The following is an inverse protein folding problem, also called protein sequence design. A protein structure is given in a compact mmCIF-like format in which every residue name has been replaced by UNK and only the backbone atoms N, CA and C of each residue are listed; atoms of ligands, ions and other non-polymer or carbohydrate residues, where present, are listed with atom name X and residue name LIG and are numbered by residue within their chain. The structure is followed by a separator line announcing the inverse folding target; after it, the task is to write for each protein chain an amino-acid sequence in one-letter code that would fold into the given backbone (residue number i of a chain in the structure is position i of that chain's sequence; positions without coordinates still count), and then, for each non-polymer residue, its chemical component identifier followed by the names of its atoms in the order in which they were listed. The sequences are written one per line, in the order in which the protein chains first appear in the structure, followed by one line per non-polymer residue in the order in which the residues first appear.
data_IF_679278654594
#
_entry.id   IF_679278654594
#
_cell.length_a   1.000
_cell.length_b   1.000
_cell.length_c   1.000
_cell.angle_alpha   90.00
_cell.angle_beta   90.00
_cell.angle_gamma   90.00
#
_symmetry.space_group_name_H-M   'P 1'
#
loop_
_entity.id
_entity.type
_entity.pdbx_description
1 polymer ?
#
# COMPACT_ATOMS: atom_id res chain seq x y z
N UNK A 1 -41.26 -4.59 0.12
CA UNK A 1 -40.52 -3.69 -0.49
C UNK A 1 -38.79 -4.10 0.15
N UNK A 2 -38.79 -4.59 -0.91
CA UNK A 2 -36.94 -4.41 -0.35
C UNK A 2 -36.15 -3.60 -1.39
N UNK A 3 -35.51 -2.99 -0.30
CA UNK A 3 -34.90 -1.53 -0.55
C UNK A 3 -33.44 -2.26 -1.78
N UNK A 4 -33.43 -2.05 -2.78
CA UNK A 4 -32.47 -2.68 -3.35
C UNK A 4 -30.80 -1.96 -2.85
N UNK A 5 -30.05 -2.97 -2.60
CA UNK A 5 -28.82 -3.06 -1.67
C UNK A 5 -28.40 -2.00 -3.11
N UNK A 6 -27.98 -0.86 -2.91
CA UNK A 6 -27.35 0.03 -3.75
C UNK A 6 -26.18 -0.60 -4.50
N UNK A 7 -25.83 -1.15 -5.30
CA UNK A 7 -24.88 -1.93 -6.29
C UNK A 7 -23.52 -1.32 -5.92
N UNK A 8 -22.85 -2.03 -5.50
CA UNK A 8 -21.48 -1.98 -5.10
C UNK A 8 -20.82 -2.54 -6.36
N UNK A 9 -19.60 -1.83 -5.87
CA UNK A 9 -18.94 -1.29 -7.45
C UNK A 9 -17.88 -2.16 -6.96
N UNK A 10 -16.76 -3.32 -8.12
CA UNK A 10 -15.56 -3.87 -7.72
C UNK A 10 -14.41 -2.79 -7.94
N UNK A 11 -13.38 -2.68 -7.05
CA UNK A 11 -12.35 -1.73 -6.67
C UNK A 11 -11.39 -3.01 -6.28
N UNK A 12 -10.63 -2.24 -7.45
CA UNK A 12 -8.94 -2.92 -7.49
C UNK A 12 -8.50 -2.22 -6.65
N UNK A 13 -7.49 -3.23 -6.24
CA UNK A 13 -6.34 -2.89 -5.05
C UNK A 13 -5.27 -3.17 -5.50
N UNK A 14 -4.39 -2.16 -5.70
CA UNK A 14 -2.97 -2.82 -5.56
C UNK A 14 -1.42 -2.40 -4.68
N UNK A 15 -1.16 -3.12 -4.26
CA UNK A 15 -0.06 -3.03 -2.76
C UNK A 15 1.28 -3.11 -3.80
N UNK A 16 2.16 -2.10 -3.77
CA UNK A 16 3.25 -2.52 -4.14
C UNK A 16 4.42 -1.51 -3.14
N UNK A 17 5.49 -2.57 -2.99
CA UNK A 17 6.82 -2.15 -2.74
C UNK A 17 7.93 -2.09 -3.81
N UNK A 18 8.84 -0.91 -3.16
CA UNK A 18 10.17 -0.91 -3.95
C UNK A 18 10.88 -1.05 -3.08
N UNK A 19 11.48 -2.58 -3.99
CA UNK A 19 12.51 -3.27 -3.42
C UNK A 19 13.83 -2.71 -2.98
N UNK A 20 14.26 -1.82 -4.24
CA UNK A 20 15.50 -0.51 -3.69
C UNK A 20 15.68 0.16 -2.90
N UNK A 21 14.51 0.93 -2.72
CA UNK A 21 14.48 1.69 -1.96
C UNK A 21 14.51 0.97 -0.42
N UNK A 22 13.78 -0.08 -0.36
CA UNK A 22 13.25 -0.56 1.13
C UNK A 22 15.16 -1.19 1.45
N UNK A 23 16.04 -1.64 0.32
CA UNK A 23 17.13 -2.24 0.94
C UNK A 23 18.46 -0.98 1.01
N UNK A 24 18.07 0.52 0.47
CA UNK A 24 18.31 1.26 1.05
C UNK A 24 18.46 1.88 2.32
N UNK A 25 17.26 1.75 2.59
CA UNK A 25 16.20 2.12 3.76
C UNK A 25 16.62 1.17 5.01
N UNK A 26 17.29 0.25 5.06
CA UNK A 26 17.59 -1.13 5.46
C UNK A 26 18.71 -0.68 6.09
N UNK A 27 19.52 -0.28 4.72
CA UNK A 27 21.19 -0.22 4.66
C UNK A 27 21.15 0.85 5.46
N UNK A 28 20.36 1.75 5.93
CA UNK A 28 20.95 3.54 6.10
C UNK A 28 20.00 3.59 7.86
N UNK A 29 19.96 2.28 8.34
CA UNK A 29 19.81 2.13 9.84
C UNK A 29 18.24 1.84 10.33
N UNK A 30 17.04 1.78 9.11
CA UNK A 30 15.54 1.63 9.36
C UNK A 30 14.95 2.37 10.55
N UNK A 31 14.79 3.55 10.62
CA UNK A 31 14.27 4.20 10.96
C UNK A 31 13.32 4.87 10.47
N UNK A 32 11.94 4.99 10.72
CA UNK A 32 10.77 5.52 10.08
C UNK A 32 10.71 7.32 10.18
N UNK A 33 11.68 7.71 10.83
CA UNK A 33 11.43 9.44 10.43
C UNK A 33 12.26 9.47 9.16
N UNK A 34 13.38 8.48 8.79
CA UNK A 34 13.53 9.10 7.73
C UNK A 34 13.05 8.76 6.31
N UNK A 35 12.16 7.78 6.60
CA UNK A 35 11.11 7.54 5.28
C UNK A 35 10.49 8.81 4.51
N UNK A 36 10.72 9.53 3.39
CA UNK A 36 10.69 9.98 2.62
C UNK A 36 8.92 10.54 1.81
N UNK A 37 8.48 11.43 2.02
CA UNK A 37 7.18 11.70 1.66
C UNK A 37 6.96 12.12 -0.12
N UNK A 38 6.89 11.89 -0.70
CA UNK A 38 6.53 12.31 -2.57
C UNK A 38 7.83 12.09 -3.28
N UNK A 39 8.63 11.16 -2.29
CA UNK A 39 10.15 11.04 -3.80
C UNK A 39 9.38 10.16 -4.80
N UNK A 40 10.00 10.29 -6.04
CA UNK A 40 9.14 9.71 -7.16
C UNK A 40 10.50 8.40 -6.85
N UNK A 41 9.74 7.06 -7.72
CA UNK A 41 10.24 6.42 -7.93
C UNK A 41 11.05 6.56 -8.94
N UNK A 42 12.21 5.72 -9.25
CA UNK A 42 13.10 5.80 -10.73
C UNK A 42 12.88 4.90 -11.00
N UNK A 43 13.19 4.94 -12.61
CA UNK A 43 12.96 3.62 -13.43
C UNK A 43 13.50 3.02 -13.32
N UNK A 44 14.74 2.52 -12.69
CA UNK A 44 15.52 1.70 -12.37
C UNK A 44 15.28 0.43 -10.75
N UNK A 45 14.09 1.34 -10.47
CA UNK A 45 13.95 0.72 -9.22
C UNK A 45 12.95 -0.76 -9.20
N UNK A 46 13.73 -1.76 -8.28
CA UNK A 46 12.45 -3.23 -8.89
C UNK A 46 11.43 -3.39 -7.76
N UNK A 47 10.31 -2.50 -8.74
CA UNK A 47 9.03 -3.15 -8.07
C UNK A 47 8.36 -4.36 -7.75
N UNK A 48 7.71 -4.49 -6.64
CA UNK A 48 7.07 -6.09 -6.30
C UNK A 48 5.62 -5.77 -6.21
N UNK A 49 4.40 -5.89 -6.71
CA UNK A 49 3.13 -5.54 -7.07
C UNK A 49 2.41 -6.69 -6.82
N UNK A 50 1.13 -6.27 -6.19
CA UNK A 50 0.47 -7.20 -5.58
C UNK A 50 -1.25 -6.88 -6.02
N UNK A 51 -1.98 -8.02 -6.23
CA UNK A 51 -3.66 -7.07 -7.25
C UNK A 51 -4.65 -7.99 -6.36
N UNK A 52 -5.53 -7.45 -5.77
CA UNK A 52 -6.51 -8.24 -5.14
C UNK A 52 -8.05 -6.97 -5.36
N UNK A 53 -8.47 -7.94 -5.84
CA UNK A 53 -10.12 -7.23 -6.14
C UNK A 53 -10.78 -7.59 -5.27
N UNK A 54 -11.64 -5.89 -4.47
CA UNK A 54 -12.53 -6.27 -3.67
C UNK A 54 -14.05 -6.20 -4.53
N UNK A 55 -14.89 -7.25 -3.69
CA UNK A 55 -16.07 -7.60 -4.69
C UNK A 55 -17.42 -7.77 -3.96
N UNK A 56 -17.96 -7.18 -5.00
CA UNK A 56 -19.39 -6.63 -3.87
C UNK A 56 -19.90 -8.24 -2.94
N UNK A 57 -20.40 -8.12 -2.08
CA UNK A 57 -21.49 -9.47 -1.55
C UNK A 57 -23.03 -8.93 -1.08
N UNK A 58 -23.68 -10.18 -1.15
CA UNK A 58 -25.40 -9.65 -0.62
C UNK A 58 -24.96 -9.59 1.16
N UNK A 59 -24.06 -10.29 1.59
CA UNK A 59 -23.99 -9.50 3.06
C UNK A 59 -23.46 -8.54 3.11
N UNK A 60 -23.19 -7.47 3.93
CA UNK A 60 -22.75 -6.58 4.69
C UNK A 60 -20.91 -7.31 4.50
N UNK A 61 -20.16 -8.14 4.14
CA UNK A 61 -19.33 -8.18 4.50
C UNK A 61 -18.45 -7.82 3.28
N UNK A 62 -17.33 -8.02 2.79
CA UNK A 62 -16.26 -7.40 1.72
C UNK A 62 -15.81 -9.16 1.60
N UNK A 63 -15.55 -9.40 0.32
CA UNK A 63 -14.66 -10.65 -0.33
C UNK A 63 -13.45 -9.85 -1.22
N UNK A 64 -12.55 -10.28 -0.83
CA UNK A 64 -11.34 -10.02 -1.52
C UNK A 64 -10.83 -11.65 -2.52
N UNK A 65 -10.66 -10.88 -4.07
CA UNK A 65 -9.44 -11.84 -4.81
C UNK A 65 -8.46 -11.65 -4.86
N UNK A 66 -7.49 -12.34 -4.34
CA UNK A 66 -6.08 -12.64 -4.52
C UNK A 66 -5.71 -12.60 -5.97
N UNK A 67 -5.30 -11.96 -7.30
CA UNK A 67 -4.89 -12.58 -8.23
C UNK A 67 -3.93 -13.16 -8.36
N UNK A 68 -2.81 -12.85 -7.17
CA UNK A 68 -1.63 -13.88 -7.56
C UNK A 68 -1.75 -15.50 -6.95
N UNK A 69 -2.49 -15.35 -6.26
CA UNK A 69 -2.43 -16.58 -5.37
C UNK A 69 -4.42 -17.39 -6.23
N UNK A 70 -4.73 -16.58 -6.94
CA UNK A 70 -6.20 -16.96 -7.57
C UNK A 70 -6.74 -17.58 -6.33
N UNK A 71 -7.45 -16.99 -5.33
CA UNK A 71 -7.78 -17.37 -4.17
C UNK A 71 -9.15 -16.45 -3.40
N UNK A 72 -9.79 -16.64 -3.13
CA UNK A 72 -11.37 -15.76 -2.34
C UNK A 72 -11.03 -15.50 -1.09
N UNK A 73 -10.65 -14.64 -0.25
CA UNK A 73 -10.70 -14.77 1.05
C UNK A 73 -11.90 -13.28 1.31
N UNK A 74 -11.84 -13.91 2.89
CA UNK A 74 -12.88 -12.78 3.46
C UNK A 74 -11.89 -11.54 4.85
N UNK A 75 -10.48 -11.80 4.59
CA UNK A 75 -9.06 -11.18 4.76
C UNK A 75 -8.70 -10.56 3.66
N UNK A 76 -7.95 -9.35 3.57
CA UNK A 76 -7.10 -8.73 2.98
C UNK A 76 -6.13 -9.27 2.84
N UNK A 77 -5.79 -9.70 4.16
CA UNK A 77 -4.16 -10.34 4.67
C UNK A 77 -3.41 -11.21 3.70
N UNK A 78 -2.15 -10.59 3.29
CA UNK A 78 -1.45 -11.63 2.66
C UNK A 78 -0.17 -11.36 2.67
N UNK A 79 0.95 -12.84 2.29
CA UNK A 79 2.11 -12.25 2.72
C UNK A 79 3.17 -13.15 1.58
N UNK A 80 4.08 -12.72 1.11
CA UNK A 80 4.77 -13.05 -0.11
C UNK A 80 6.08 -13.20 0.61
N UNK A 81 7.32 -14.08 0.14
CA UNK A 81 8.71 -15.03 0.11
C UNK A 81 9.26 -14.17 -0.70
N UNK A 82 10.17 -13.21 -0.55
CA UNK A 82 10.91 -13.17 -1.54
C UNK A 82 11.74 -14.48 -2.12
N UNK A 83 11.95 -14.40 -3.01
CA UNK A 83 12.85 -15.40 -4.06
C UNK A 83 14.46 -15.25 -4.47
N UNK A 84 15.07 -16.47 -4.18
CA UNK A 84 16.62 -15.85 -4.39
C UNK A 84 17.12 -15.13 -5.46
N UNK A 85 16.14 -15.22 -6.60
CA UNK A 85 17.03 -14.24 -7.81
C UNK A 85 16.50 -12.67 -7.39
N UNK A 86 15.12 -12.45 -7.19
CA UNK A 86 14.88 -11.13 -6.71
C UNK A 86 15.36 -9.96 -5.99
N UNK A 87 16.23 -11.53 -4.71
CA UNK A 87 17.40 -10.67 -3.66
C UNK A 87 18.45 -10.30 -4.67
N UNK A 88 18.92 -11.09 -5.14
CA UNK A 88 20.09 -10.95 -5.96
C UNK A 88 19.86 -9.80 -7.16
N UNK A 89 18.81 -9.51 -7.70
CA UNK A 89 18.69 -8.33 -8.43
C UNK A 89 18.17 -7.17 -7.09
N UNK A 90 17.98 -7.15 -6.79
CA UNK A 90 18.08 -6.24 -5.69
C UNK A 90 19.65 -5.72 -4.77
N UNK A 91 20.65 -6.69 -4.59
CA UNK A 91 21.55 -6.89 -4.11
C UNK A 91 22.63 -6.06 -5.29
N UNK A 92 22.27 -6.43 -6.66
CA UNK A 92 22.74 -6.08 -7.62
C UNK A 92 23.08 -4.40 -8.28
N UNK A 93 21.60 -3.74 -7.39
CA UNK A 93 21.05 -2.30 -7.87
C UNK A 93 21.51 -1.52 -6.88
N UNK A 94 21.74 -1.95 -5.80
CA UNK A 94 21.82 -1.66 -4.89
C UNK A 94 22.99 -1.15 -4.57
N UNK A 95 23.23 -0.16 -3.33
CA UNK A 95 25.02 0.19 -3.36
C UNK A 95 25.63 -0.49 -2.37
N UNK A 96 24.42 -1.59 -1.55
CA UNK A 96 24.89 -2.11 -0.64
C UNK A 96 25.74 -3.41 -0.90
N UNK A 97 27.04 -3.00 -0.97
CA UNK A 97 28.17 -3.80 -0.66
C UNK A 97 28.31 -4.52 0.66
N UNK A 98 27.54 -5.23 1.18
CA UNK A 98 28.42 -6.36 2.40
C UNK A 98 27.85 -6.07 3.56
N UNK A 99 26.43 -6.16 4.21
CA UNK A 99 26.21 -6.95 5.08
C UNK A 99 25.05 -7.16 5.72
N UNK A 100 24.56 -7.71 6.01
CA UNK A 100 23.10 -8.36 6.89
C UNK A 100 21.71 -8.34 7.21
N UNK A 101 21.31 -6.88 6.45
CA UNK A 101 20.00 -7.15 6.70
C UNK A 101 18.95 -7.84 5.58
N UNK A 102 18.83 -8.83 5.03
CA UNK A 102 18.19 -9.79 4.31
C UNK A 102 16.89 -9.25 4.30
N UNK A 103 16.18 -8.46 2.98
CA UNK A 103 14.83 -8.78 2.72
C UNK A 103 14.38 -10.30 2.34
N UNK A 104 13.32 -10.98 3.48
CA UNK A 104 13.00 -12.35 3.35
C UNK A 104 11.44 -12.01 2.74
N UNK A 105 10.47 -11.23 3.14
CA UNK A 105 9.34 -11.44 2.63
C UNK A 105 8.58 -9.67 2.45
N UNK A 106 7.20 -9.71 2.26
CA UNK A 106 6.25 -8.47 2.46
C UNK A 106 5.30 -9.39 2.99
N UNK A 107 4.61 -8.12 3.60
CA UNK A 107 3.16 -8.71 4.39
C UNK A 107 2.24 -7.57 4.01
N UNK A 108 0.75 -7.48 3.67
CA UNK A 108 -0.17 -6.15 3.76
C UNK A 108 -1.42 -6.99 4.79
N UNK A 109 -1.68 -6.37 5.55
CA UNK A 109 -3.01 -6.73 6.36
C UNK A 109 -3.93 -5.25 6.60
N UNK A 110 -5.17 -5.81 6.43
CA UNK A 110 -6.25 -4.79 6.78
C UNK A 110 -6.30 -4.98 8.37
N UNK A 111 -5.94 -4.00 9.12
CA UNK A 111 -5.95 -3.64 10.61
C UNK A 111 -6.53 -2.01 10.81
N UNK A 112 -7.32 -2.22 11.79
CA UNK A 112 -8.53 -1.26 12.56
C UNK A 112 -8.94 -0.53 11.04
N UNK A 113 -8.31 0.62 11.00
CA UNK A 113 -9.07 1.52 9.60
C UNK A 113 -8.19 1.68 8.35
N UNK A 114 -6.90 0.87 8.36
CA UNK A 114 -5.66 1.06 7.06
C UNK A 114 -5.40 -0.20 6.91
N UNK A 115 -5.03 -0.20 5.40
CA UNK A 115 -4.10 -1.48 4.79
C UNK A 115 -2.75 -1.14 5.39
N UNK A 116 -2.11 -1.98 5.99
CA UNK A 116 -0.92 -1.90 6.38
C UNK A 116 0.34 -2.55 5.75
N UNK A 117 1.25 -2.11 5.51
CA UNK A 117 2.38 -2.88 4.82
C UNK A 117 3.48 -3.27 5.35
N UNK A 118 4.15 -4.45 5.59
CA UNK A 118 5.34 -4.59 6.08
C UNK A 118 6.39 -5.03 5.18
N UNK A 119 7.80 -4.81 5.95
CA UNK A 119 8.44 -6.00 4.93
C UNK A 119 9.49 -7.02 6.38
N UNK A 120 9.88 -8.33 6.14
CA UNK A 120 10.50 -8.77 7.31
C UNK A 120 11.95 -9.29 6.59
N UNK A 121 12.66 -8.68 7.61
CA UNK A 121 14.12 -8.31 7.39
C UNK A 121 14.35 -9.30 8.83
N UNK A 122 15.07 -10.89 8.73
CA UNK A 122 15.80 -11.31 9.54
C UNK A 122 15.01 -11.72 10.84
N UNK A 123 13.59 -12.65 10.03
CA UNK A 123 12.85 -12.44 11.15
C UNK A 123 11.96 -12.11 11.95
N UNK A 124 12.24 -10.35 11.65
CA UNK A 124 11.49 -9.36 12.10
C UNK A 124 10.58 -8.68 11.13
N UNK A 125 9.72 -8.17 11.70
CA UNK A 125 8.58 -7.14 10.91
C UNK A 125 8.70 -5.99 11.06
N UNK A 126 9.35 -5.38 9.76
CA UNK A 126 9.65 -3.84 9.84
C UNK A 126 8.11 -3.05 9.21
N UNK A 127 7.54 -1.92 9.77
CA UNK A 127 6.45 -1.27 9.31
C UNK A 127 6.78 -0.32 8.02
N UNK A 128 5.95 -0.23 6.95
CA UNK A 128 6.48 0.43 5.69
C UNK A 128 5.43 1.94 5.65
N UNK A 129 4.20 1.18 5.38
CA UNK A 129 2.76 2.10 5.30
C UNK A 129 1.61 1.81 5.82
N UNK A 130 0.69 2.82 6.36
CA UNK A 130 -0.84 2.68 6.57
C UNK A 130 -1.33 3.05 5.50
N UNK A 131 -2.25 2.95 4.71
CA UNK A 131 -3.40 3.52 4.14
C UNK A 131 -4.66 3.29 4.78
N UNK A 132 -4.97 4.76 4.84
CA UNK A 132 -6.60 4.83 5.28
C UNK A 132 -7.29 4.05 4.21
N UNK A 133 -8.55 3.13 4.78
CA UNK A 133 -9.57 2.58 4.12
C UNK A 133 -10.50 3.02 3.54
N UNK A 134 -11.10 4.44 4.79
CA UNK A 134 -12.32 5.22 4.41
C UNK A 134 -12.56 5.19 2.82
N UNK A 135 -11.91 5.75 2.09
CA UNK A 135 -11.79 6.48 0.48
C UNK A 135 -12.14 4.94 -0.18
N UNK A 136 -11.31 4.19 0.27
CA UNK A 136 -11.58 2.55 -0.65
C UNK A 136 -12.51 2.12 -0.22
N UNK A 137 -13.00 2.06 0.92
CA UNK A 137 -14.48 1.49 1.43
C UNK A 137 -15.70 2.54 0.97
N UNK A 138 -15.38 3.92 -0.14
CA UNK A 138 -16.19 4.76 -0.38
C UNK A 138 -16.59 4.25 -1.92
N UNK A 139 -15.46 4.27 -2.65
CA UNK A 139 -14.99 3.66 -3.70
C UNK A 139 -15.89 2.35 -4.21
N UNK A 140 -15.93 1.55 -2.76
CA UNK A 140 -16.93 0.18 -3.44
C UNK A 140 -18.06 0.39 -3.05
N UNK A 141 -18.27 1.30 -2.56
CA UNK A 141 -19.76 1.52 -1.84
C UNK A 141 -20.37 2.77 -3.06
N UNK A 142 -19.62 3.64 -3.48
CA UNK A 142 -20.62 4.87 -3.92
C UNK A 142 -20.17 4.47 -5.29
N UNK A 143 -19.00 4.09 -5.87
CA UNK A 143 -18.13 3.97 -6.82
C UNK A 143 -17.48 5.51 -7.35
N UNK A 144 -17.78 6.36 -6.17
CA UNK A 144 -17.07 7.12 -6.76
C UNK A 144 -16.41 8.00 -5.34
N UNK A 145 -15.84 9.47 -5.30
CA UNK A 145 -14.93 10.02 -3.96
C UNK A 145 -15.31 11.54 -4.62
N UNK A 146 -15.07 12.29 -3.53
CA UNK A 146 -15.54 13.72 -3.63
C UNK A 146 -13.75 14.64 -4.47
N UNK A 147 -14.64 15.01 -5.92
CA UNK A 147 -13.33 16.12 -5.92
C UNK A 147 -13.10 17.00 -5.47
N UNK A 148 -12.18 17.07 -4.26
CA UNK A 148 -11.65 17.87 -3.49
C UNK A 148 -10.74 18.78 -4.64
N UNK A 149 -10.67 19.69 -4.99
CA UNK A 149 -10.07 20.78 -5.45
C UNK A 149 -8.89 21.35 -4.71
N UNK A 150 -7.85 20.40 -4.95
CA UNK A 150 -6.31 20.37 -4.25
C UNK A 150 -5.22 21.34 -4.98
N UNK A 151 -5.69 22.70 -4.61
CA UNK A 151 -4.39 23.47 -5.13
C UNK A 151 -3.42 23.76 -4.15
N UNK A 152 -1.93 22.94 -4.94
CA UNK A 152 -0.58 22.81 -3.90
C UNK A 152 -0.10 21.59 -3.34
N UNK A 153 0.94 21.35 -2.88
CA UNK A 153 1.84 20.37 -2.20
C UNK A 153 0.52 19.59 -0.96
N UNK A 154 -0.31 20.28 -0.99
CA UNK A 154 -1.26 19.84 0.59
C UNK A 154 -2.06 18.45 0.36
N UNK A 155 -0.73 17.56 -0.20
CA UNK A 155 -1.89 16.53 -0.10
C UNK A 155 -0.88 15.42 0.66
N UNK A 156 -0.06 15.59 1.80
CA UNK A 156 0.23 14.57 2.65
C UNK A 156 -0.38 14.93 3.40
N UNK A 157 -0.63 13.42 4.02
CA UNK A 157 -1.54 13.15 5.37
C UNK A 157 -0.21 12.32 6.52
N UNK A 158 -0.69 12.58 8.04
CA UNK A 158 -0.27 11.99 9.02
C UNK A 158 -1.23 10.68 9.16
N UNK A 159 0.06 9.21 9.22
CA UNK A 159 -1.20 8.09 9.37
C UNK A 159 0.26 7.67 10.56
N UNK A 160 -0.72 6.66 11.25
CA UNK A 160 -0.14 5.82 12.83
C UNK A 160 1.52 5.30 11.84
N UNK A 161 2.21 5.37 12.46
CA UNK A 161 4.03 4.54 12.35
C UNK A 161 3.55 3.42 12.82
N UNK A 162 3.18 2.91 14.43
CA UNK A 162 2.92 1.77 15.08
C UNK A 162 1.84 1.81 15.75
N UNK A 163 1.41 -0.05 16.15
CA UNK A 163 0.47 -0.29 17.15
C UNK A 163 0.61 -0.45 18.62
N UNK A 164 0.13 0.70 19.69
CA UNK A 164 0.95 -0.19 21.06
C UNK A 164 0.41 -1.37 21.32
N UNK A 165 0.88 -2.12 22.36
CA UNK A 165 0.61 -3.64 22.56
C UNK A 165 -1.00 -3.19 23.04
N UNK A 166 -1.31 -2.02 23.41
CA UNK A 166 -2.65 -2.33 23.34
C UNK A 166 -3.76 -2.06 22.60
N UNK A 167 -3.36 -2.02 21.20
CA UNK A 167 -3.81 -1.74 20.17
C UNK A 167 -4.17 -0.13 19.79
N UNK A 168 -3.62 0.90 20.64
CA UNK A 168 -3.84 2.27 20.80
C UNK A 168 -2.80 3.07 19.42
N UNK A 169 -3.58 3.40 19.05
CA UNK A 169 -2.43 4.41 18.18
C UNK A 169 -1.72 5.53 19.22
N UNK A 170 -0.38 5.20 18.56
CA UNK A 170 0.37 6.00 19.00
C UNK A 170 1.22 7.63 18.17
N UNK A 171 -0.20 8.39 18.99
CA UNK A 171 -0.08 9.64 17.87
C UNK A 171 1.62 10.05 18.01
N UNK A 172 2.68 9.71 18.59
CA UNK A 172 3.99 10.73 19.01
C UNK A 172 4.99 9.97 17.53
N UNK A 173 4.40 9.01 17.08
CA UNK A 173 4.96 8.21 16.28
C UNK A 173 4.52 7.98 15.00
N UNK A 174 3.97 9.54 14.21
CA UNK A 174 2.93 9.58 12.99
C UNK A 174 4.22 9.23 11.73
N UNK A 175 3.65 8.66 10.77
CA UNK A 175 4.29 8.45 9.46
C UNK A 175 3.87 9.42 8.82
N UNK A 176 4.13 10.26 7.80
CA UNK A 176 3.82 11.14 6.89
C UNK A 176 3.56 10.55 5.70
N UNK A 177 2.28 10.58 4.42
CA UNK A 177 2.60 9.77 3.68
C UNK A 177 1.95 11.03 2.40
N UNK A 178 1.88 10.18 1.26
CA UNK A 178 1.51 11.09 -0.35
C UNK A 178 0.19 10.08 -0.52
N UNK A 179 -1.51 11.25 -0.40
CA UNK A 179 -2.18 11.05 -0.66
C UNK A 179 -2.44 11.15 -1.85
N UNK A 180 -2.75 10.93 -2.72
CA UNK A 180 -3.62 11.21 -4.12
C UNK A 180 -4.73 10.80 -4.49
N UNK A 181 -5.85 11.63 -5.49
CA UNK A 181 -7.20 10.91 -5.65
C UNK A 181 -7.57 11.59 -7.18
N UNK A 182 -8.36 10.89 -7.37
CA UNK A 182 -9.58 11.44 -8.35
C UNK A 182 -10.83 11.07 -8.29
N UNK A 183 -11.77 11.64 -8.77
CA UNK A 183 -13.29 10.80 -8.94
C UNK A 183 -12.99 9.16 -8.46
N UNK A 184 -12.46 8.60 -8.92
CA UNK A 184 -12.55 6.73 -9.64
C UNK A 184 -11.45 6.21 -8.57
N UNK A 185 -10.53 6.97 -8.06
CA UNK A 185 -9.32 6.05 -7.72
C UNK A 185 -8.15 6.82 -6.51
N UNK A 186 -8.01 6.28 -5.02
CA UNK A 186 -7.12 6.68 -4.29
C UNK A 186 -5.85 6.12 -4.26
N UNK A 187 -4.74 6.87 -3.70
CA UNK A 187 -3.49 6.46 -3.69
C UNK A 187 -2.61 6.56 -2.32
N UNK A 188 -1.84 6.02 -1.41
CA UNK A 188 -1.38 6.13 -0.22
C UNK A 188 0.19 5.81 -0.44
N UNK A 189 1.51 6.20 -0.50
CA UNK A 189 2.41 6.45 -0.66
C UNK A 189 3.61 7.23 -0.04
N UNK A 190 5.15 6.23 0.28
CA UNK A 190 5.86 7.05 0.15
C UNK A 190 7.06 6.74 -0.35
N UNK A 191 8.10 6.58 0.02
CA UNK A 191 9.28 6.25 -0.67
C UNK A 191 9.60 4.66 -0.62
N UNK A 192 8.87 3.85 -0.09
CA UNK A 192 9.15 2.70 0.20
C UNK A 192 8.00 1.58 -0.32
N UNK A 193 6.77 2.54 -0.14
CA UNK A 193 5.53 1.49 -0.60
C UNK A 193 4.38 2.66 -1.27
N UNK A 194 3.30 1.80 -1.81
CA UNK A 194 2.21 2.56 -2.37
C UNK A 194 1.17 1.54 -1.90
N UNK A 195 0.03 1.61 -1.80
CA UNK A 195 -1.48 1.57 -1.73
C UNK A 195 -2.03 2.02 -2.72
N UNK A 196 -2.90 1.47 -3.87
CA UNK A 196 -4.17 1.91 -4.37
C UNK A 196 -5.40 1.17 -4.66
N UNK A 197 -6.05 2.06 -4.99
CA UNK A 197 -7.63 1.46 -5.06
C UNK A 197 -8.24 2.14 -6.36
N UNK A 198 -8.95 1.54 -7.28
CA UNK A 198 -9.68 2.33 -7.99
C UNK A 198 -11.14 1.26 -8.65
N UNK A 199 -11.78 1.56 -9.18
CA UNK A 199 -13.45 1.19 -9.85
C UNK A 199 -13.07 0.84 -10.75
N UNK A 200 -13.28 -0.80 -10.99
CA UNK A 200 -13.35 -1.26 -12.72
C UNK A 200 -14.21 -0.61 -13.49
N UNK A 201 -14.23 0.01 -14.01
CA UNK A 201 -14.85 0.60 -15.34
C UNK A 201 -14.26 1.89 -16.12
N UNK A 202 -12.95 1.52 -16.28
CA UNK A 202 -11.92 2.36 -16.88
C UNK A 202 -11.95 4.29 -16.38
N UNK A 203 -10.96 5.39 -15.65
CA UNK A 203 -9.63 5.08 -16.82
C UNK A 203 -8.65 5.05 -15.57
N UNK A 204 -7.34 4.30 -15.84
CA UNK A 204 -6.46 4.25 -14.47
C UNK A 204 -5.66 5.47 -14.40
N UNK A 205 -5.83 6.21 -13.14
CA UNK A 205 -4.69 7.25 -12.56
C UNK A 205 -3.85 6.17 -12.08
N UNK A 206 -2.59 5.87 -12.71
CA UNK A 206 -0.78 5.95 -11.77
C UNK A 206 -0.40 6.68 -11.32
N UNK A 207 0.13 6.68 -9.99
CA UNK A 207 0.85 7.80 -9.94
C UNK A 207 2.37 7.61 -11.08
N UNK A 208 1.45 8.90 -12.13
CA UNK A 208 2.56 8.67 -13.27
C UNK A 208 3.76 9.16 -12.38
N UNK A 209 5.18 8.10 -13.14
CA UNK A 209 6.25 8.32 -11.92
C UNK A 209 7.02 9.25 -12.64
N UNK A 210 6.50 9.89 -14.54
CA UNK A 210 6.84 9.98 -15.26
C UNK A 210 6.26 11.81 -15.82
N UNK A 211 5.20 12.01 -15.44
CA UNK A 211 4.51 13.07 -15.98
C UNK A 211 5.67 14.16 -15.80
N UNK A 212 6.10 14.48 -17.35
CA UNK A 212 7.06 15.87 -17.59
C UNK A 212 6.90 17.57 -17.26
#
# INVERSE_FOLDING_TARGET
MFGHKKDRHVVELIVQFNLTAIDTWLHDGAKIENIEVGKKWQTEDIIKSYFVDILPSGNNSLIFFHRESKKFANSLAASDWINIEDLMKVKSSSKSHGKKNEIQGFEWEFWHDFICTYVHVNGTRAYLLAAPFDEIYRLHTVGELETKKFEGDSNVIEVPSRWDEKGGYDYKNSLKIQRRCNQRSVGYSNSLACVSANVSNSQVLYCDPLAQ
#
